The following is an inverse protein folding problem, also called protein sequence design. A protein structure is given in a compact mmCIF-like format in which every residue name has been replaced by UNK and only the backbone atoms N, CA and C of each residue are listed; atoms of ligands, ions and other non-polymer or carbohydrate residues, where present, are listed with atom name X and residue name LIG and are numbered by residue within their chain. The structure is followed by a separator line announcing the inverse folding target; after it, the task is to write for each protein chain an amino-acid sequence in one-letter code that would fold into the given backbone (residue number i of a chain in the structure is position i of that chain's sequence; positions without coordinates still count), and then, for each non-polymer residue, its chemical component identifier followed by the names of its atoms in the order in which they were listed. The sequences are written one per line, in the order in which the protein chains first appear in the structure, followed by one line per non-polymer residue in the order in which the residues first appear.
data_IF_758829688991
#
_entry.id   IF_758829688991
#
_cell.length_a   1.000
_cell.length_b   1.000
_cell.length_c   1.000
_cell.angle_alpha   90.00
_cell.angle_beta   90.00
_cell.angle_gamma   90.00
#
_symmetry.space_group_name_H-M   'P 1'
#
loop_
_entity.id
_entity.type
_entity.pdbx_description
1 polymer ?
#
# COMPACT_ATOMS: atom_id res chain seq x y z
N UNK A 1 -4.79 1.47 11.04
CA UNK A 1 -5.72 2.30 10.28
C UNK A 1 -6.07 1.30 9.04
N UNK A 2 -4.99 0.96 8.26
CA UNK A 2 -4.97 0.57 7.20
C UNK A 2 -5.74 -1.20 7.07
N UNK A 3 -5.12 -1.70 8.25
CA UNK A 3 -6.10 -3.00 8.01
C UNK A 3 -7.78 -3.39 7.85
N UNK A 4 -8.68 -2.14 8.84
CA UNK A 4 -9.68 -1.63 8.45
C UNK A 4 -10.18 -1.56 7.19
N UNK A 5 -9.22 -0.75 6.57
CA UNK A 5 -10.03 -0.44 5.15
C UNK A 5 -9.67 -1.33 4.34
N UNK A 6 -8.59 -2.37 4.49
CA UNK A 6 -8.47 -3.77 3.62
C UNK A 6 -9.59 -4.19 3.90
N UNK A 7 -9.97 -4.38 4.82
CA UNK A 7 -11.03 -5.97 5.36
C UNK A 7 -12.37 -4.99 4.49
N UNK A 8 -12.87 -3.28 4.35
CA UNK A 8 -13.73 -2.80 3.82
C UNK A 8 -13.79 -3.22 2.42
N UNK A 9 -12.41 -2.90 2.23
CA UNK A 9 -12.41 -3.08 0.50
C UNK A 9 -12.74 -4.53 0.37
N UNK A 10 -12.70 -5.53 1.38
CA UNK A 10 -12.72 -6.58 0.40
C UNK A 10 -14.31 -6.97 0.88
N UNK A 11 -14.92 -6.49 1.29
CA UNK A 11 -16.42 -6.80 1.77
C UNK A 11 -17.13 -6.00 0.33
N UNK A 12 -16.70 -4.90 0.23
CA UNK A 12 -16.99 -4.43 -1.08
C UNK A 12 -16.96 -5.47 -2.60
N UNK A 13 -16.04 -6.08 -2.60
CA UNK A 13 -16.18 -6.94 -3.55
C UNK A 13 -14.54 -7.13 -4.73
N UNK A 14 -14.09 -6.50 -3.91
CA UNK A 14 -12.64 -6.24 -4.31
C UNK A 14 -11.64 -7.25 -3.66
N UNK A 15 -10.85 -7.43 -4.68
CA UNK A 15 -9.50 -8.13 -4.18
C UNK A 15 -8.69 -7.19 -3.12
N UNK A 16 -7.74 -7.60 -2.00
CA UNK A 16 -6.77 -6.71 -1.40
C UNK A 16 -5.38 -7.56 -1.20
N UNK A 17 -4.25 -6.80 -1.88
CA UNK A 17 -3.49 -7.00 -1.35
C UNK A 17 -2.83 -5.88 -0.21
N UNK A 18 -2.74 -6.86 1.00
CA UNK A 18 -2.10 -6.02 2.08
C UNK A 18 -0.44 -6.48 2.32
N UNK A 19 0.28 -5.65 2.60
CA UNK A 19 1.88 -5.62 3.00
C UNK A 19 2.19 -4.53 4.68
N UNK A 20 3.09 -5.23 5.44
CA UNK A 20 3.11 -5.00 6.19
C UNK A 20 4.48 -5.32 6.94
N UNK A 21 5.73 -4.37 7.42
CA UNK A 21 7.20 -5.39 7.63
C UNK A 21 6.98 -6.25 9.08
N UNK A 22 5.71 -5.77 9.80
CA UNK A 22 5.53 -7.15 10.94
C UNK A 22 4.92 -8.00 10.41
N UNK A 23 5.73 -9.11 10.21
CA UNK A 23 5.09 -10.62 10.08
C UNK A 23 3.85 -10.98 11.08
N UNK A 24 3.95 -10.31 11.93
CA UNK A 24 2.92 -10.57 12.99
C UNK A 24 1.43 -9.94 12.34
N UNK A 25 1.50 -8.29 12.07
CA UNK A 25 0.43 -7.90 11.48
C UNK A 25 -0.07 -8.33 10.10
N UNK A 26 0.71 -9.15 8.98
CA UNK A 26 0.38 -9.39 8.24
C UNK A 26 0.16 -10.64 8.23
N UNK A 27 -0.03 -11.98 9.78
CA UNK A 27 -0.43 -12.78 9.79
C UNK A 27 -1.84 -12.60 10.45
N UNK A 28 -2.12 -11.62 10.81
CA UNK A 28 -3.07 -11.37 11.83
C UNK A 28 -4.44 -10.37 11.01
N UNK A 29 -3.82 -9.79 9.93
CA UNK A 29 -4.79 -9.85 8.62
C UNK A 29 -5.35 -10.82 7.89
N UNK A 30 -4.79 -12.32 7.70
CA UNK A 30 -4.67 -13.27 7.18
C UNK A 30 -5.85 -13.82 7.61
N UNK A 31 -5.61 -14.13 9.09
CA UNK A 31 -6.45 -14.55 9.83
C UNK A 31 -7.90 -13.74 9.61
N UNK A 32 -8.02 -12.96 10.09
CA UNK A 32 -9.11 -11.57 9.88
C UNK A 32 -9.43 -11.77 8.97
N UNK A 33 -9.31 -12.20 7.93
CA UNK A 33 -9.77 -11.88 6.32
C UNK A 33 -10.20 -13.12 6.04
N UNK A 34 -10.38 -14.16 7.04
CA UNK A 34 -10.79 -15.86 6.44
C UNK A 34 -12.31 -15.35 5.93
N UNK A 35 -12.33 -16.16 4.68
CA UNK A 35 -13.64 -15.89 3.61
C UNK A 35 -13.58 -14.83 3.10
N UNK A 36 -12.55 -13.91 2.59
CA UNK A 36 -12.40 -12.51 2.41
C UNK A 36 -11.38 -12.56 0.85
N UNK A 37 -11.63 -12.05 0.38
CA UNK A 37 -10.43 -11.85 -0.94
C UNK A 37 -9.04 -11.18 -0.55
N UNK A 38 -8.69 -10.93 0.49
CA UNK A 38 -7.54 -10.51 1.28
C UNK A 38 -5.93 -11.42 1.07
N UNK A 39 -4.93 -10.80 0.57
CA UNK A 39 -3.86 -11.52 0.76
C UNK A 39 -3.15 -10.81 1.70
N UNK A 40 -2.02 -11.63 2.35
CA UNK A 40 -0.66 -10.59 3.09
C UNK A 40 0.26 -11.11 2.90
N UNK A 41 1.63 -9.60 3.02
CA UNK A 41 2.83 -10.05 2.14
C UNK A 41 3.96 -9.56 3.43
N UNK A 42 4.67 -9.87 3.10
CA UNK A 42 5.75 -9.44 3.83
C UNK A 42 7.18 -8.91 3.32
N UNK A 43 7.35 -9.43 1.95
CA UNK A 43 8.04 -8.74 0.96
C UNK A 43 7.30 -7.87 0.26
N UNK A 44 7.72 -7.14 -0.09
CA UNK A 44 7.49 -5.93 -1.29
C UNK A 44 7.41 -6.26 -2.53
N UNK A 45 8.54 -7.10 -3.04
CA UNK A 45 8.31 -7.37 -4.80
C UNK A 45 7.23 -8.56 -5.15
N UNK A 46 7.32 -9.42 -3.74
CA UNK A 46 5.92 -9.98 -3.79
C UNK A 46 4.46 -9.70 -4.01
N UNK A 47 4.36 -8.35 -2.84
CA UNK A 47 3.25 -7.64 -3.07
C UNK A 47 2.95 -7.06 -4.10
N UNK A 48 4.05 -6.53 -4.97
CA UNK A 48 3.87 -5.78 -5.93
C UNK A 48 3.57 -6.30 -7.16
N UNK A 49 3.83 -7.78 -7.56
CA UNK A 49 3.67 -8.56 -8.20
C UNK A 49 2.33 -9.20 -7.96
N UNK A 50 1.76 -9.12 -7.07
CA UNK A 50 0.13 -9.43 -7.06
C UNK A 50 -0.56 -8.72 -7.48
N UNK A 51 -0.36 -7.53 -7.07
CA UNK A 51 -1.49 -6.24 -8.21
C UNK A 51 -1.72 -6.50 -9.53
N UNK A 52 -2.86 -5.99 -9.94
CA UNK A 52 -3.29 -5.78 -11.06
C UNK A 52 -3.01 -4.40 -11.77
N UNK A 53 -2.58 -4.58 -13.28
CA UNK A 53 -1.59 -3.24 -13.70
C UNK A 53 -3.40 -2.06 -14.42
N UNK A 54 -3.06 -0.94 -14.06
CA UNK A 54 -2.25 -0.47 -13.68
C UNK A 54 -2.51 -0.48 -11.87
N UNK A 55 -1.01 -0.76 -11.63
CA UNK A 55 -1.45 -0.71 -9.91
C UNK A 55 -1.60 0.14 -9.31
N UNK A 56 -2.54 0.04 -8.13
CA UNK A 56 -3.05 1.26 -7.14
C UNK A 56 -2.93 0.72 -5.81
N UNK A 57 -1.69 1.67 -5.13
CA UNK A 57 -1.42 1.60 -3.94
C UNK A 57 -1.63 2.32 -3.15
N UNK A 58 -2.37 2.07 -1.65
CA UNK A 58 -3.01 3.09 -0.98
C UNK A 58 -1.91 2.83 0.37
N UNK A 59 -1.22 3.92 0.90
CA UNK A 59 -0.07 3.81 1.80
C UNK A 59 -0.96 4.32 3.02
N UNK A 60 -0.85 3.53 3.75
CA UNK A 60 -1.85 3.79 5.51
C UNK A 60 -0.48 3.88 6.43
N UNK A 61 0.85 5.09 6.04
CA UNK A 61 1.92 4.61 6.83
C UNK A 61 2.35 6.08 7.88
N UNK A 62 2.96 6.05 9.05
CA UNK A 62 2.98 7.46 9.86
C UNK A 62 4.14 8.49 8.59
N UNK A 63 3.58 9.71 9.16
CA UNK A 63 3.59 10.76 7.99
C UNK A 63 5.11 11.24 8.31
N UNK A 64 5.44 11.96 6.98
CA UNK A 64 7.34 12.54 7.00
C UNK A 64 8.17 11.27 6.05
N UNK A 65 9.22 11.10 6.88
CA UNK A 65 10.04 10.26 6.58
C UNK A 65 9.42 8.84 6.11
N UNK A 66 8.61 7.90 7.10
CA UNK A 66 8.25 6.56 6.76
C UNK A 66 7.44 6.75 4.57
N UNK A 67 6.88 7.61 4.78
CA UNK A 67 6.32 7.94 3.51
C UNK A 67 7.27 8.04 2.22
N UNK A 68 8.30 8.72 2.61
CA UNK A 68 9.23 8.68 1.75
C UNK A 68 10.02 7.72 1.60
N UNK A 69 10.66 6.85 3.02
CA UNK A 69 11.06 5.91 2.61
C UNK A 69 10.10 4.46 2.16
N UNK A 70 8.97 4.73 1.76
CA UNK A 70 7.90 3.49 1.45
C UNK A 70 7.84 3.72 -0.13
N UNK A 71 7.81 5.18 -0.58
CA UNK A 71 8.38 5.55 -1.65
C UNK A 71 9.34 5.32 -2.40
N UNK A 72 10.32 5.52 -1.76
CA UNK A 72 11.77 4.97 -2.59
C UNK A 72 11.98 3.36 -2.37
N UNK A 73 11.29 2.99 -1.70
CA UNK A 73 11.03 0.84 -2.06
C UNK A 73 10.51 0.62 -3.07
N UNK A 74 9.03 1.19 -3.18
CA UNK A 74 8.28 1.27 -4.14
C UNK A 74 8.68 1.25 -5.67
N UNK A 75 9.13 2.75 -5.99
CA UNK A 75 9.63 3.13 -7.02
C UNK A 75 10.39 2.23 -7.96
N UNK A 76 11.11 1.61 -7.76
CA UNK A 76 11.78 0.39 -8.89
C UNK A 76 11.16 -0.62 -9.18
N UNK A 77 9.95 -0.97 -8.37
CA UNK A 77 8.96 -2.20 -9.17
C UNK A 77 7.45 -1.48 -9.65
N UNK A 78 7.35 -0.27 -9.62
CA UNK A 78 6.29 0.71 -10.59
C UNK A 78 7.13 0.64 -12.27
N UNK A 79 5.78 0.57 -12.42
CA UNK A 79 5.46 0.85 -14.23
C UNK A 79 4.70 2.32 -14.59
N UNK A 80 5.13 3.06 -15.53
CA UNK A 80 4.38 4.23 -16.05
C UNK A 80 2.87 4.08 -15.79
N UNK A 81 1.67 5.05 -15.50
CA UNK A 81 0.44 4.30 -15.25
C UNK A 81 0.07 3.97 -13.90
N UNK A 82 1.07 3.30 -13.08
CA UNK A 82 0.44 2.96 -12.07
C UNK A 82 0.54 4.32 -10.99
N UNK A 83 -0.41 4.27 -9.20
CA UNK A 83 -0.88 5.46 -9.08
C UNK A 83 -0.55 4.93 -7.50
N UNK A 84 0.47 5.91 -6.77
CA UNK A 84 0.57 5.74 -5.11
C UNK A 84 -0.23 6.59 -4.74
N UNK A 85 -1.37 6.15 -3.58
CA UNK A 85 -2.05 7.39 -2.77
C UNK A 85 -1.72 7.04 -1.56
N UNK A 86 -1.51 8.43 -1.14
CA UNK A 86 -1.10 8.45 0.43
C UNK A 86 -2.30 8.95 1.32
N UNK A 87 -2.80 7.94 1.93
CA UNK A 87 -3.43 8.08 2.52
C UNK A 87 -3.51 8.35 4.37
N UNK A 88 -2.30 8.70 4.44
CA UNK A 88 -2.07 8.79 5.74
C UNK A 88 -2.04 10.93 5.89
N UNK A 89 -1.89 10.96 6.82
CA UNK A 89 -1.85 12.69 7.72
C UNK A 89 -0.74 13.69 6.96
N UNK A 90 0.16 13.42 5.93
CA UNK A 90 0.40 14.39 5.56
C UNK A 90 0.69 15.44 5.84
N UNK A 91 1.93 16.06 5.48
CA UNK A 91 1.51 18.13 5.82
C UNK A 91 1.25 17.87 3.85
N UNK A 92 0.46 19.16 3.32
CA UNK A 92 0.33 19.02 2.22
C UNK A 92 1.60 19.37 1.22
N UNK A 93 2.45 20.31 1.87
CA UNK A 93 3.79 20.69 1.40
C UNK A 93 4.89 19.41 0.72
N UNK A 94 4.51 18.21 1.37
CA UNK A 94 5.35 17.27 1.72
C UNK A 94 4.58 16.28 0.10
N UNK A 95 3.08 16.50 0.13
CA UNK A 95 2.52 15.63 -1.06
C UNK A 95 3.15 16.54 -2.39
N UNK A 96 2.90 17.50 -2.32
CA UNK A 96 3.49 18.45 -3.56
C UNK A 96 4.65 18.51 -3.98
N UNK A 97 5.54 17.95 -3.00
CA UNK A 97 7.28 17.59 -3.21
C UNK A 97 7.05 16.16 -4.36
N UNK A 98 6.15 15.26 -3.25
CA UNK A 98 6.60 14.07 -3.95
C UNK A 98 6.02 13.96 -5.03
N UNK A 99 4.57 14.35 -5.74
CA UNK A 99 3.94 15.00 -7.08
C UNK A 99 5.26 15.33 -8.19
N UNK A 100 5.96 16.37 -8.15
CA UNK A 100 7.31 16.74 -8.62
C UNK A 100 8.53 15.49 -8.38
N UNK A 101 8.33 14.70 -7.31
CA UNK A 101 9.82 13.82 -7.84
C UNK A 101 9.14 12.69 -8.26
N UNK A 102 7.76 12.46 -8.42
CA UNK A 102 7.58 11.24 -9.06
C UNK A 102 6.60 11.63 -10.89
N UNK A 103 6.77 12.42 -11.00
CA UNK A 103 6.08 12.87 -12.18
C UNK A 103 7.30 13.31 -13.53
N UNK A 104 8.35 12.32 -12.93
CA UNK A 104 9.20 12.01 -14.22
C UNK A 104 9.43 11.26 -14.69
#
# INVERSE_FOLDING_TARGET
MGRNLALNVADHGYSVAAYDLSKEKVAAIAEEAEGRAVAGFADVKNFVAALARPRKILMMVPAGRAVDAVIESLRPLLDPGDVLIDGGNSFFKDTNRRIQELEG
#
